data_IF_856556226346
#
_entry.id   IF_856556226346
#
_cell.length_a   1.000
_cell.length_b   1.000
_cell.length_c   1.000
_cell.angle_alpha   90.00
_cell.angle_beta   90.00
_cell.angle_gamma   90.00
#
_symmetry.space_group_name_H-M   'P 1'
#
loop_
_entity.id
_entity.type
_entity.pdbx_description
1 polymer ?
#
# COMPACT_ATOMS: atom_id res chain seq x y z
N UNK A 1 13.43 12.09 4.88
CA UNK A 1 13.14 11.67 6.04
C UNK A 1 12.80 10.75 5.73
N UNK A 2 13.25 8.95 5.59
CA UNK A 2 12.02 7.89 5.24
C UNK A 2 11.54 7.41 6.24
N UNK A 3 10.04 7.55 6.17
CA UNK A 3 9.41 6.74 7.19
C UNK A 3 9.34 4.97 7.02
N UNK A 4 9.67 4.52 8.22
CA UNK A 4 9.67 2.94 8.09
C UNK A 4 8.52 2.28 7.98
N UNK A 5 7.83 1.71 7.35
CA UNK A 5 6.48 0.71 7.68
C UNK A 5 6.45 -0.52 6.56
N UNK A 6 5.25 -1.02 7.30
CA UNK A 6 5.05 -2.14 6.70
C UNK A 6 4.48 -2.31 5.72
N UNK A 7 4.00 -3.23 4.41
CA UNK A 7 3.43 -2.95 2.95
C UNK A 7 1.92 -2.21 3.13
N UNK A 8 1.11 -3.46 3.86
CA UNK A 8 -0.25 -2.57 4.86
C UNK A 8 -0.60 -0.93 5.11
N UNK A 9 0.85 -0.86 5.59
CA UNK A 9 0.33 0.80 5.92
C UNK A 9 0.72 1.61 4.51
N UNK A 10 1.80 1.44 4.36
CA UNK A 10 2.29 1.59 2.85
C UNK A 10 0.95 1.75 1.80
N UNK A 11 0.48 0.65 1.80
CA UNK A 11 -1.23 0.83 1.03
C UNK A 11 -1.53 1.92 1.48
N UNK A 12 -2.03 1.96 2.59
CA UNK A 12 -3.01 2.63 3.35
C UNK A 12 -2.93 4.04 3.04
N UNK A 13 -1.62 4.49 2.99
CA UNK A 13 -1.13 5.84 2.78
C UNK A 13 -0.93 5.77 1.01
N UNK A 14 -0.98 5.41 0.42
CA UNK A 14 -1.13 5.61 -1.04
C UNK A 14 -2.48 5.80 -1.34
N UNK A 15 -3.61 5.02 -0.53
CA UNK A 15 -4.88 5.30 -0.64
C UNK A 15 -5.40 6.96 -0.81
N UNK A 16 -4.51 7.27 0.62
CA UNK A 16 -4.62 8.86 1.08
C UNK A 16 -3.87 9.95 0.21
N UNK A 17 -2.98 9.66 -0.36
CA UNK A 17 -2.53 9.83 -1.54
C UNK A 17 -3.13 10.28 -3.05
N UNK A 18 -3.65 9.14 -3.62
CA UNK A 18 -4.54 8.84 -4.46
C UNK A 18 -6.28 10.03 -4.66
N UNK A 19 -6.49 10.17 -3.11
CA UNK A 19 -7.32 11.04 -2.64
C UNK A 19 -7.30 12.31 -2.61
N UNK A 20 -5.54 12.94 -2.53
CA UNK A 20 -5.00 13.73 -2.46
C UNK A 20 -5.13 14.59 -4.11
N UNK A 21 -4.31 13.64 -4.72
CA UNK A 21 -4.45 13.59 -6.06
C UNK A 21 -5.71 14.27 -6.65
N UNK A 22 -7.03 13.34 -6.98
CA UNK A 22 -8.14 13.55 -7.34
C UNK A 22 -8.59 15.11 -6.82
N UNK A 23 -8.18 15.98 -5.50
CA UNK A 23 -8.59 16.99 -5.60
C UNK A 23 -7.76 18.08 -5.40
N UNK A 24 -6.57 17.87 -5.73
CA UNK A 24 -5.73 18.56 -6.19
C UNK A 24 -5.59 19.11 -8.21
N UNK A 25 -6.22 17.40 -8.56
CA UNK A 25 -5.75 17.26 -9.98
C UNK A 25 -4.36 17.21 -10.53
N UNK A 26 -3.75 16.44 -10.15
CA UNK A 26 -2.42 16.01 -9.51
C UNK A 26 -2.02 14.44 -10.09
N UNK A 27 -1.08 14.41 -10.21
CA UNK A 27 -0.48 13.05 -10.44
C UNK A 27 0.40 12.17 -9.60
N UNK A 28 0.46 11.32 -9.01
CA UNK A 28 1.14 10.18 -8.30
C UNK A 28 2.16 9.93 -8.93
N UNK A 29 2.96 9.59 -8.38
CA UNK A 29 4.34 9.19 -8.74
C UNK A 29 5.06 8.48 -7.55
N UNK A 30 5.76 7.09 -7.80
CA UNK A 30 6.36 6.52 -6.86
C UNK A 30 7.64 5.77 -7.61
N UNK A 31 8.74 6.30 -6.82
CA UNK A 31 10.34 5.76 -7.24
C UNK A 31 10.07 4.52 -6.65
N UNK A 32 10.03 3.61 -6.79
CA UNK A 32 11.05 2.68 -6.35
C UNK A 32 12.77 2.19 -6.80
N UNK A 33 13.72 3.06 -5.81
CA UNK A 33 14.88 2.67 -5.50
C UNK A 33 15.71 1.43 -5.12
N UNK A 34 16.03 0.63 -6.21
CA UNK A 34 16.40 -0.63 -6.61
C UNK A 34 17.63 -0.49 -6.54
N UNK A 35 18.81 -0.68 -5.65
CA UNK A 35 20.12 -0.72 -5.74
C UNK A 35 20.51 0.29 -7.03
N UNK A 36 20.92 0.19 -8.24
CA UNK A 36 21.62 0.76 -9.47
C UNK A 36 20.34 0.94 -10.45
N UNK A 37 19.07 0.70 -10.59
CA UNK A 37 17.86 0.83 -11.15
C UNK A 37 17.06 1.77 -10.35
N UNK A 38 16.37 2.94 -10.95
CA UNK A 38 15.28 3.54 -9.92
C UNK A 38 14.13 3.69 -11.18
N UNK A 39 13.20 2.63 -11.17
CA UNK A 39 11.96 2.87 -11.87
C UNK A 39 11.12 3.72 -11.22
N UNK A 40 10.54 4.53 -12.28
CA UNK A 40 8.94 5.70 -11.98
C UNK A 40 8.18 4.98 -12.27
N UNK A 41 7.17 4.95 -11.61
CA UNK A 41 5.18 4.41 -11.61
C UNK A 41 4.78 5.25 -11.43
N UNK A 42 3.94 6.10 -12.56
CA UNK A 42 2.46 6.41 -12.16
C UNK A 42 1.54 5.79 -11.81
N UNK A 43 0.90 5.87 -10.78
CA UNK A 43 -0.06 5.26 -10.13
C UNK A 43 -1.04 5.82 -10.09
N UNK A 44 -2.40 5.61 -10.34
CA UNK A 44 -4.20 5.97 -10.99
C UNK A 44 -4.81 5.47 -10.17
N UNK A 45 -4.13 3.89 -9.40
CA UNK A 45 -5.07 2.96 -8.66
C UNK A 45 -4.05 2.57 -7.37
N UNK A 46 -4.56 1.99 -6.46
CA UNK A 46 -3.93 0.73 -5.38
C UNK A 46 -3.43 -0.55 -6.15
N UNK A 47 -4.01 -0.93 -7.37
CA UNK A 47 -4.07 -2.19 -8.32
C UNK A 47 -2.43 -2.10 -8.97
N UNK A 48 -1.86 -0.63 -9.02
CA UNK A 48 -0.95 -0.43 -9.59
C UNK A 48 0.24 -0.84 -8.68
N UNK A 49 0.56 -0.86 -7.50
CA UNK A 49 1.34 -1.10 -6.83
C UNK A 49 1.82 -2.28 -6.98
N UNK A 50 0.91 -3.34 -7.59
CA UNK A 50 1.91 -4.73 -7.83
C UNK A 50 2.56 -4.70 -8.65
N UNK A 51 2.94 -3.63 -10.01
CA UNK A 51 4.07 -3.38 -10.73
C UNK A 51 5.47 -2.61 -10.15
N UNK A 52 5.37 -2.70 -8.84
CA UNK A 52 6.50 -1.54 -8.04
C UNK A 52 7.44 -2.82 -7.88
N UNK A 53 6.97 -4.57 -8.08
CA UNK A 53 7.64 -5.03 -7.18
C UNK A 53 8.46 -4.71 -5.40
N UNK A 54 7.38 -4.50 -4.99
CA UNK A 54 7.99 -3.74 -3.94
C UNK A 54 8.19 -5.10 -2.76
N UNK A 55 9.86 -5.12 -2.06
CA UNK A 55 10.37 -6.21 -1.49
C UNK A 55 10.91 -5.46 0.04
N UNK A 56 11.01 -6.72 0.71
CA UNK A 56 11.54 -5.57 2.21
C UNK A 56 13.21 -4.73 2.33
N UNK A 57 12.82 -3.88 2.67
CA UNK A 57 14.02 -2.62 2.81
C UNK A 57 13.99 -2.05 1.30
N UNK A 58 13.44 -1.73 0.31
CA UNK A 58 12.98 -1.10 -0.36
C UNK A 58 12.88 0.29 -0.18
N UNK A 59 13.41 1.44 -1.19
CA UNK A 59 13.30 3.03 -0.50
C UNK A 59 12.29 3.11 -1.39
N UNK A 60 11.31 3.94 -1.41
CA UNK A 60 10.11 4.45 -1.84
C UNK A 60 9.89 5.85 -2.11
N UNK A 61 10.50 6.59 -3.03
CA UNK A 61 10.20 8.07 -2.87
C UNK A 61 8.78 8.33 -3.70
N UNK A 62 8.03 9.16 -2.93
CA UNK A 62 6.61 8.96 -3.25
C UNK A 62 6.16 10.72 -3.27
N UNK A 63 6.01 11.23 -4.59
CA UNK A 63 5.49 12.71 -5.14
C UNK A 63 4.19 12.39 -6.09
N UNK A 64 3.82 13.83 -5.34
CA UNK A 64 2.53 14.05 -6.10
C UNK A 64 2.70 15.60 -6.82
N UNK A 65 2.93 15.47 -8.05
CA UNK A 65 2.68 16.39 -9.59
C UNK A 65 1.69 17.07 -9.67
N UNK A 66 1.59 18.55 -9.24
CA UNK A 66 0.52 19.21 -9.95
C UNK A 66 1.13 20.61 -11.08
N UNK A 67 0.94 20.27 -11.94
CA UNK A 67 1.11 21.67 -13.05
C UNK A 67 2.46 21.70 -13.08
N UNK A 68 3.35 20.47 -13.17
CA UNK A 68 4.70 19.99 -13.18
C UNK A 68 5.58 20.67 -11.75
N UNK A 69 4.60 20.87 -10.90
CA UNK A 69 5.75 21.18 -9.49
C UNK A 69 5.25 20.44 -8.07
N UNK A 70 5.98 20.32 -7.17
CA UNK A 70 5.99 18.71 -6.61
C UNK A 70 5.38 19.95 -5.33
N UNK A 71 3.85 18.62 -4.92
CA UNK A 71 3.28 19.42 -4.23
C UNK A 71 3.72 18.42 -2.51
N UNK A 72 4.05 17.52 -2.79
CA UNK A 72 3.42 16.32 -1.68
C UNK A 72 5.25 15.74 -2.21
N UNK A 73 6.02 15.36 -1.58
CA UNK A 73 7.53 14.47 -1.55
C UNK A 73 8.19 14.09 -0.40
N UNK A 74 7.55 12.43 -0.44
CA UNK A 74 7.69 11.73 1.25
C UNK A 74 8.49 10.50 0.78
N UNK A 75 9.16 9.93 1.74
CA UNK A 75 10.42 8.57 1.46
C UNK A 75 9.35 7.71 2.17
N UNK A 76 9.78 6.62 2.19
CA UNK A 76 9.25 5.29 2.96
C UNK A 76 10.19 4.26 2.64
N UNK A 77 10.63 3.16 3.65
CA UNK A 77 11.36 2.47 3.79
C UNK A 77 10.66 1.39 4.02
N UNK A 78 10.10 0.34 3.28
CA UNK A 78 9.43 -0.98 3.43
C UNK A 78 10.35 -2.19 4.69
N UNK A 79 9.30 -2.41 5.21
CA UNK A 79 9.97 -3.25 6.68
C UNK A 79 8.92 -3.22 7.87
N UNK A 80 9.43 -4.08 8.67
CA UNK A 80 9.07 -5.01 9.87
C UNK A 80 8.64 -3.45 11.25
N UNK A 81 9.52 -2.65 10.71
CA UNK A 81 9.23 -1.69 12.10
C UNK A 81 8.12 -0.96 11.52
N UNK A 82 7.22 -0.19 12.15
CA UNK A 82 6.66 0.53 11.66
C UNK A 82 5.69 2.01 12.40
N UNK A 83 6.75 2.71 11.79
CA UNK A 83 6.51 4.51 12.59
C UNK A 83 5.26 4.77 12.01
N UNK A 84 4.09 3.84 12.17
CA UNK A 84 2.75 4.39 12.10
C UNK A 84 2.25 5.47 12.67
N UNK A 85 2.92 5.56 14.24
CA UNK A 85 2.84 6.75 14.83
C UNK A 85 3.21 7.92 14.97
N UNK A 86 4.23 7.85 14.06
CA UNK A 86 5.28 9.65 13.57
C UNK A 86 4.28 9.47 11.69
N UNK A 87 3.60 9.30 11.01
CA UNK A 87 2.99 9.49 9.94
C UNK A 87 1.56 9.64 10.76
N UNK A 88 1.08 9.82 11.60
CA UNK A 88 -0.46 9.77 12.50
C UNK A 88 -0.33 11.32 12.57
N UNK A 89 0.89 11.25 13.18
CA UNK A 89 1.02 13.09 13.78
C UNK A 89 1.77 13.53 12.58
N UNK A 90 2.22 13.20 11.36
CA UNK A 90 2.93 14.04 10.22
C UNK A 90 2.18 14.04 9.18
N UNK A 91 1.96 13.41 8.60
CA UNK A 91 0.78 13.19 7.39
C UNK A 91 -0.13 12.82 7.50
N UNK A 92 -0.92 12.09 8.29
CA UNK A 92 -2.51 12.03 8.73
C UNK A 92 -2.90 12.92 9.17
N UNK A 93 -2.37 14.17 9.99
CA UNK A 93 -2.90 15.32 10.42
C UNK A 93 -3.27 16.63 8.87
N UNK A 94 -2.55 15.95 7.58
CA UNK A 94 -2.78 16.49 6.93
C UNK A 94 -4.33 16.55 6.09
N UNK A 95 -4.77 15.21 6.66
CA UNK A 95 -5.70 14.59 5.95
C UNK A 95 -7.01 14.13 6.95
N UNK A 96 -7.78 15.39 6.96
CA UNK A 96 -9.15 15.55 7.86
C UNK A 96 -10.49 14.03 7.63
N UNK A 97 -9.76 13.18 6.66
CA UNK A 97 -10.37 12.09 6.65
C UNK A 97 -9.90 10.94 7.48
N UNK A 98 -10.06 10.41 8.65
CA UNK A 98 -9.30 9.14 9.29
C UNK A 98 -9.41 8.12 8.06
N UNK A 99 -7.57 7.61 7.94
CA UNK A 99 -7.76 6.55 7.41
C UNK A 99 -7.74 5.39 8.46
N UNK A 100 -8.85 4.17 8.64
CA UNK A 100 -8.75 3.37 9.33
C UNK A 100 -7.45 2.60 8.94
N UNK A 101 -6.63 2.66 9.73
CA UNK A 101 -5.40 1.71 9.65
C UNK A 101 -5.97 0.41 9.95
N UNK A 102 -6.95 -0.51 9.25
CA UNK A 102 -6.76 -1.89 9.47
C UNK A 102 -5.94 -2.21 9.83
N UNK A 103 -5.82 -2.64 11.21
CA UNK A 103 -4.44 -3.59 11.52
C UNK A 103 -4.27 -4.95 11.15
N UNK A 104 -2.99 -5.12 10.98
CA UNK A 104 -3.40 -6.57 10.41
C UNK A 104 -3.14 -7.96 10.79
N UNK A 105 -4.01 -8.16 11.35
CA UNK A 105 -5.10 -9.26 12.77
C UNK A 105 -5.64 -9.90 12.00
N UNK A 106 -6.04 -10.02 10.72
CA UNK A 106 -6.72 -10.51 9.93
C UNK A 106 -6.13 -11.66 8.07
N UNK A 107 -4.63 -11.55 7.92
CA UNK A 107 -4.57 -12.28 7.30
C UNK A 107 -3.89 -13.47 8.17
N UNK A 108 -4.54 -14.40 8.86
CA UNK A 108 -4.56 -15.55 9.65
C UNK A 108 -5.87 -16.61 9.70
N UNK A 109 -6.17 -16.57 8.40
CA UNK A 109 -6.95 -17.84 8.04
C UNK A 109 -6.62 -18.60 7.13
N UNK A 110 -5.72 -19.74 7.26
CA UNK A 110 -5.61 -20.68 6.26
C UNK A 110 -7.09 -21.31 5.87
N UNK A 111 -7.44 -20.75 4.85
CA UNK A 111 -8.48 -21.42 3.88
C UNK A 111 -7.94 -23.07 3.46
N UNK A 112 -8.49 -23.50 4.70
CA UNK A 112 -8.00 -25.38 4.50
C UNK A 112 -9.52 -25.29 3.57
N UNK A 113 -8.96 -25.17 2.22
CA UNK A 113 -10.46 -25.75 0.73
C UNK A 113 -10.09 -27.37 1.28
N UNK A 114 -10.86 -27.70 1.91
CA UNK A 114 -10.80 -29.48 2.02
C UNK A 114 -12.02 -29.86 0.92
N UNK A 115 -11.91 -29.44 -0.10
CA UNK A 115 -12.84 -30.17 -1.09
C UNK A 115 -13.80 -31.30 -1.04
N UNK A 116 -14.44 -31.27 -0.01
CA UNK A 116 -14.84 -32.56 -0.28
C UNK A 116 -16.37 -32.86 -0.87
N UNK A 117 -16.49 -32.11 -2.24
CA UNK A 117 -17.36 -32.29 -3.09
C UNK A 117 -17.40 -34.21 -3.47
N UNK A 118 -16.90 -34.94 -2.97
CA UNK A 118 -17.24 -36.43 -3.15
C UNK A 118 -18.55 -36.62 -2.19
N UNK A 119 -18.62 -36.02 -0.67
CA UNK A 119 -19.85 -36.43 0.19
C UNK A 119 -20.85 -36.98 0.00
N UNK A 120 -21.16 -35.85 -1.45
CA UNK A 120 -23.05 -36.23 -1.51
C UNK A 120 -23.26 -37.60 -2.58
N UNK A 121 -22.23 -37.66 -2.93
CA UNK A 121 -22.60 -39.13 -4.18
C UNK A 121 -22.99 -40.93 -2.97
N UNK A 122 -22.82 -40.78 -1.76
CA UNK A 122 -22.90 -42.05 -1.24
C UNK A 122 -24.01 -42.10 -0.07
N UNK A 123 -25.29 -41.30 -0.49
CA UNK A 123 -26.51 -41.37 -0.28
C UNK A 123 -27.54 -42.53 -1.04
N UNK A 124 -27.06 -43.43 -1.50
CA UNK A 124 -28.03 -44.35 -2.14
C UNK A 124 -27.18 -45.92 -2.07
N UNK A 125 -27.79 -46.85 -0.84
CA UNK A 125 -27.74 -48.06 -0.89
C UNK A 125 -27.56 -48.30 0.48
N UNK A 126 -28.77 -48.00 1.31
CA UNK A 126 -29.38 -49.66 1.97
C UNK A 126 -31.12 -49.39 2.30
#
# INVERSE_FOLDING_TARGET
MAYKVNVGTFENVVRGYLDLCKKLSGELVILNKKDDEADEYVISSIKDLKYLDIKNKDLLEVTIYVDDEDEVFDEFVIGINDDTKILEKNLFSKFPNKIEIVPDKEKAQKEKIENNHFAKFMKKKK
#
